data_IF_955924423693
#
_entry.id   IF_955924423693
#
_cell.length_a   1.000
_cell.length_b   1.000
_cell.length_c   1.000
_cell.angle_alpha   90.00
_cell.angle_beta   90.00
_cell.angle_gamma   90.00
#
_symmetry.space_group_name_H-M   'P 1'
#
loop_
_entity.id
_entity.type
_entity.pdbx_description
1 polymer ?
#
# COMPACT_ATOMS: atom_id res chain seq x y z
N UNK A 1 -10.32 8.26 -24.48
CA UNK A 1 -10.76 6.91 -23.56
C UNK A 1 -10.11 6.68 -22.45
N UNK A 2 -10.58 6.93 -21.61
CA UNK A 2 -9.78 6.53 -20.42
C UNK A 2 -9.82 5.31 -19.79
N UNK A 3 -9.45 4.55 -19.91
CA UNK A 3 -9.09 3.24 -19.72
C UNK A 3 -8.60 3.11 -18.36
N UNK A 4 -9.00 2.84 -17.13
CA UNK A 4 -8.53 2.33 -16.07
C UNK A 4 -7.84 1.07 -16.01
N UNK A 5 -6.13 1.03 -16.58
CA UNK A 5 -5.49 0.17 -16.14
C UNK A 5 -4.80 -0.93 -15.47
N UNK A 6 -5.50 -2.52 -15.20
CA UNK A 6 -4.66 -2.85 -13.89
C UNK A 6 -2.86 -2.02 -14.67
N UNK A 7 -2.74 -1.66 -13.65
CA UNK A 7 -0.82 -1.40 -14.30
C UNK A 7 -0.37 -2.72 -13.33
N UNK A 8 -0.39 -3.64 -13.79
CA UNK A 8 0.43 -4.94 -13.23
C UNK A 8 1.17 -5.46 -13.65
N UNK A 9 1.74 -5.12 -15.23
CA UNK A 9 2.92 -5.93 -15.87
C UNK A 9 3.84 -4.95 -15.84
N UNK A 10 4.81 -3.85 -15.26
CA UNK A 10 5.18 -3.37 -16.24
C UNK A 10 6.39 -2.61 -14.33
N UNK A 11 5.57 -2.12 -13.18
CA UNK A 11 5.76 -2.17 -11.93
C UNK A 11 6.15 -2.96 -11.06
N UNK A 12 7.03 -4.03 -10.53
CA UNK A 12 7.27 -4.65 -9.55
C UNK A 12 7.34 -3.58 -8.29
N UNK A 13 6.46 -3.22 -7.72
CA UNK A 13 6.49 -2.41 -6.19
C UNK A 13 6.55 -3.22 -5.62
N UNK A 14 7.67 -3.21 -4.48
CA UNK A 14 7.81 -3.94 -3.67
C UNK A 14 7.27 -4.21 -2.65
N UNK A 15 6.27 -4.89 -2.93
CA UNK A 15 4.99 -5.15 -1.82
C UNK A 15 3.91 -5.15 -1.75
N UNK A 16 3.09 -4.38 -3.01
CA UNK A 16 1.29 -4.36 -2.75
C UNK A 16 1.33 -4.09 -4.10
N UNK A 17 1.17 -4.45 -5.22
CA UNK A 17 0.51 -4.61 -6.29
C UNK A 17 -0.98 -5.39 -5.97
N UNK A 18 -1.91 -4.57 -5.48
CA UNK A 18 -3.42 -4.99 -5.61
C UNK A 18 -3.92 -5.17 -6.79
N UNK A 19 -4.20 -6.03 -7.70
CA UNK A 19 -4.60 -6.38 -8.76
C UNK A 19 -6.13 -5.87 -8.38
N UNK A 20 -6.97 -6.13 -7.85
CA UNK A 20 -8.38 -6.23 -7.31
C UNK A 20 -8.32 -5.11 -5.51
N UNK A 21 -8.19 -3.91 -6.49
CA UNK A 21 -8.73 -2.98 -5.14
C UNK A 21 -9.94 -2.95 -4.58
N UNK A 22 -10.33 -3.09 -3.21
CA UNK A 22 -11.47 -3.35 -2.71
C UNK A 22 -11.72 -2.02 -2.44
N UNK A 23 -10.86 -0.72 -2.04
CA UNK A 23 -10.91 0.31 -1.76
C UNK A 23 -11.61 1.37 -3.49
N UNK A 24 -10.75 0.89 -4.61
CA UNK A 24 -11.38 0.96 -5.62
C UNK A 24 -12.90 0.69 -5.99
N UNK A 25 -12.83 -0.88 -5.79
CA UNK A 25 -14.17 -1.16 -5.85
C UNK A 25 -15.35 -0.54 -5.15
N UNK A 26 -14.99 -0.29 -3.71
CA UNK A 26 -15.87 0.66 -2.78
C UNK A 26 -16.02 2.13 -3.31
N UNK A 27 -14.95 2.88 -4.09
CA UNK A 27 -15.42 4.45 -4.33
C UNK A 27 -16.25 4.52 -5.92
N UNK A 28 -16.12 3.47 -6.56
CA UNK A 28 -16.63 2.86 -7.81
C UNK A 28 -18.39 2.60 -7.51
N UNK A 29 -18.42 1.74 -6.37
CA UNK A 29 -20.22 1.63 -5.81
C UNK A 29 -20.39 3.07 -5.16
N UNK A 30 -19.72 3.68 -4.79
CA UNK A 30 -20.18 4.48 -4.52
C UNK A 30 -20.49 5.82 -5.85
N UNK A 31 -19.92 6.08 -6.45
CA UNK A 31 -19.50 6.89 -7.73
C UNK A 31 -20.48 6.42 -8.53
N UNK A 32 -21.51 4.90 -8.65
CA UNK A 32 -22.27 4.54 -9.42
C UNK A 32 -24.10 5.20 -9.05
N UNK A 33 -23.84 5.57 -7.97
CA UNK A 33 -24.87 5.73 -7.22
C UNK A 33 -25.58 4.70 -5.99
N UNK A 34 -24.57 3.51 -5.53
CA UNK A 34 -24.95 1.81 -5.67
C UNK A 34 -25.12 1.08 -5.67
N UNK A 35 -25.03 1.02 -7.10
CA UNK A 35 -25.44 -0.08 -8.28
C UNK A 35 -24.69 -1.23 -8.31
N UNK A 36 -24.40 -2.16 -6.99
CA UNK A 36 -23.80 -3.45 -6.98
C UNK A 36 -23.87 -3.98 -8.19
N UNK A 37 -24.67 -4.29 -9.23
CA UNK A 37 -24.85 -5.17 -10.42
C UNK A 37 -23.48 -4.53 -11.44
N UNK A 38 -23.58 -3.40 -11.79
CA UNK A 38 -22.56 -2.60 -12.39
C UNK A 38 -21.14 -3.06 -11.77
N UNK A 39 -20.89 -2.82 -10.66
CA UNK A 39 -19.97 -3.46 -9.92
C UNK A 39 -19.59 -4.11 -9.84
N UNK A 40 -20.45 -5.46 -10.04
CA UNK A 40 -20.46 -7.14 -9.92
C UNK A 40 -19.83 -7.78 -11.12
N UNK A 41 -20.40 -6.78 -12.37
CA UNK A 41 -19.91 -7.00 -13.54
C UNK A 41 -18.29 -6.07 -14.04
N UNK A 42 -17.86 -5.13 -13.15
CA UNK A 42 -16.82 -4.22 -13.19
C UNK A 42 -15.54 -5.20 -12.82
N UNK A 43 -15.80 -6.00 -11.74
CA UNK A 43 -15.03 -6.89 -11.46
C UNK A 43 -14.72 -8.52 -11.66
N UNK A 44 -15.42 -8.63 -12.49
CA UNK A 44 -15.83 -10.18 -13.59
C UNK A 44 -15.19 -10.15 -14.42
N UNK A 45 -15.06 -8.41 -15.47
CA UNK A 45 -14.57 -8.11 -16.16
C UNK A 45 -12.70 -8.53 -16.47
N UNK A 46 -12.91 -7.27 -14.82
CA UNK A 46 -11.04 -7.48 -14.63
C UNK A 46 -10.31 -8.74 -14.31
N UNK A 47 -11.42 -10.25 -13.48
CA UNK A 47 -11.16 -11.06 -13.23
C UNK A 47 -10.73 -12.08 -14.48
N UNK A 48 -11.46 -11.83 -15.92
CA UNK A 48 -11.58 -12.50 -17.16
C UNK A 48 -11.26 -11.93 -18.11
N UNK A 49 -11.10 -10.59 -18.56
CA UNK A 49 -10.88 -10.11 -19.49
C UNK A 49 -9.22 -9.15 -19.10
N UNK A 50 -8.34 -9.14 -17.76
CA UNK A 50 -7.89 -8.27 -17.41
C UNK A 50 -8.28 -6.89 -17.23
N UNK A 51 -9.15 -6.21 -18.10
CA UNK A 51 -9.57 -4.80 -18.15
C UNK A 51 -11.18 -4.84 -17.85
N UNK A 52 -11.84 -3.14 -17.60
CA UNK A 52 -12.80 -2.87 -17.62
C UNK A 52 -13.29 -1.49 -17.93
N UNK A 53 -14.56 -1.30 -18.34
CA UNK A 53 -14.96 0.22 -18.69
C UNK A 53 -15.74 0.77 -17.76
N UNK A 54 -15.77 1.77 -17.21
CA UNK A 54 -16.98 2.55 -16.18
C UNK A 54 -18.02 3.30 -16.88
N UNK A 55 -18.89 3.37 -16.56
CA UNK A 55 -19.93 4.13 -17.20
C UNK A 55 -19.56 5.27 -17.32
N UNK A 56 -20.09 6.50 -18.04
CA UNK A 56 -20.30 7.57 -17.76
C UNK A 56 -20.16 8.53 -16.74
N UNK A 57 -21.53 8.03 -16.22
CA UNK A 57 -21.89 8.73 -14.87
C UNK A 57 -20.71 8.38 -13.26
N UNK A 58 -20.35 6.75 -13.41
CA UNK A 58 -18.81 7.04 -13.04
C UNK A 58 -17.82 7.59 -13.03
N UNK A 59 -17.93 7.76 -14.79
CA UNK A 59 -16.54 8.47 -15.09
C UNK A 59 -16.34 10.14 -14.62
N UNK A 60 -17.45 11.01 -14.81
CA UNK A 60 -17.95 11.94 -14.43
C UNK A 60 -17.84 12.21 -12.86
N UNK A 61 -18.39 11.08 -11.92
CA UNK A 61 -17.53 11.74 -10.50
C UNK A 61 -16.22 11.15 -10.16
N UNK A 62 -15.16 10.70 -10.96
CA UNK A 62 -13.97 10.21 -10.78
C UNK A 62 -13.51 11.80 -11.33
N UNK A 63 -13.91 12.73 -11.91
CA UNK A 63 -13.20 13.90 -12.42
C UNK A 63 -13.02 14.69 -10.63
N UNK A 64 -13.21 14.58 -9.54
CA UNK A 64 -13.01 14.57 -8.14
C UNK A 64 -11.45 14.13 -7.95
N UNK A 65 -11.19 12.94 -8.64
CA UNK A 65 -9.90 12.36 -7.87
C UNK A 65 -8.60 12.69 -8.99
N UNK A 66 -7.45 12.37 -8.25
CA UNK A 66 -6.16 12.32 -8.93
C UNK A 66 -5.74 11.22 -8.60
N UNK A 67 -5.12 10.30 -9.16
CA UNK A 67 -4.36 9.31 -9.78
C UNK A 67 -3.04 9.15 -10.55
N UNK A 68 -1.85 8.17 -9.74
CA UNK A 68 -0.71 8.64 -9.95
C UNK A 68 0.22 6.99 -9.29
N UNK A 69 1.79 7.24 -10.04
CA UNK A 69 2.54 6.34 -9.50
C UNK A 69 3.58 6.37 -8.93
N UNK A 70 4.32 5.56 -8.73
CA UNK A 70 5.55 5.87 -8.20
C UNK A 70 6.55 4.97 -8.82
N UNK A 71 8.06 4.60 -9.49
CA UNK A 71 8.14 3.89 -9.20
C UNK A 71 9.15 3.26 -8.41
N UNK A 72 10.10 1.81 -7.79
CA UNK A 72 10.62 1.60 -6.37
C UNK A 72 12.03 2.75 -6.00
N UNK A 73 12.75 3.57 -7.44
CA UNK A 73 13.62 4.64 -6.92
C UNK A 73 12.83 5.48 -6.70
N UNK A 74 12.17 6.26 -7.48
CA UNK A 74 11.37 7.27 -6.96
C UNK A 74 10.32 7.60 -5.67
N UNK A 75 10.18 5.85 -5.14
CA UNK A 75 9.45 5.75 -3.67
C UNK A 75 10.54 5.78 -2.55
N UNK A 76 12.13 5.19 -3.19
CA UNK A 76 12.90 4.90 -1.89
C UNK A 76 13.35 6.52 -2.07
N UNK A 77 13.75 7.82 -3.00
CA UNK A 77 14.19 9.05 -3.33
C UNK A 77 13.40 9.53 -2.04
N UNK A 78 11.93 9.74 -2.31
CA UNK A 78 10.82 9.85 -1.79
C UNK A 78 11.21 9.76 -0.07
N UNK A 79 11.25 8.73 0.02
CA UNK A 79 11.42 8.08 2.10
C UNK A 79 12.55 9.51 2.41
N UNK A 80 14.10 8.72 1.80
CA UNK A 80 14.79 9.37 1.47
C UNK A 80 15.08 11.41 2.20
N UNK A 81 14.23 11.72 0.79
CA UNK A 81 14.62 13.07 1.06
C UNK A 81 13.46 13.59 2.44
N UNK A 82 12.55 13.11 2.20
CA UNK A 82 11.80 13.19 3.53
C UNK A 82 12.27 12.94 4.94
N UNK A 83 12.97 11.82 5.12
CA UNK A 83 13.91 11.95 6.37
C UNK A 83 14.58 13.03 6.39
N UNK A 84 15.48 13.23 5.29
CA UNK A 84 16.84 14.29 5.45
C UNK A 84 16.57 15.78 5.52
N UNK A 85 15.12 16.26 4.56
CA UNK A 85 14.63 17.76 4.96
C UNK A 85 13.94 17.47 6.10
N UNK A 86 13.11 17.02 6.67
CA UNK A 86 12.08 17.51 7.85
C UNK A 86 12.22 16.54 8.60
N UNK A 87 13.12 15.40 8.82
CA UNK A 87 13.27 14.41 10.10
C UNK A 87 12.20 13.45 10.07
N UNK A 88 11.32 13.26 9.33
CA UNK A 88 10.16 12.60 9.37
C UNK A 88 10.52 11.20 8.58
N UNK A 89 10.12 10.12 9.39
CA UNK A 89 10.28 8.38 8.54
C UNK A 89 9.23 8.60 8.10
N UNK A 90 8.75 8.19 6.53
CA UNK A 90 7.43 7.20 6.21
C UNK A 90 7.92 6.40 5.74
N UNK A 91 6.70 5.53 5.18
CA UNK A 91 7.01 4.13 5.31
C UNK A 91 6.62 4.52 3.49
N UNK A 92 6.69 3.44 2.75
CA UNK A 92 6.81 3.00 1.31
C UNK A 92 5.61 3.37 0.81
N UNK A 93 4.33 2.84 1.26
CA UNK A 93 3.00 3.86 0.84
C UNK A 93 2.76 4.96 1.23
N UNK A 94 2.94 5.64 1.63
CA UNK A 94 2.89 7.16 2.35
C UNK A 94 3.85 8.10 1.56
N UNK A 95 5.12 7.02 0.88
CA UNK A 95 5.83 8.06 0.15
C UNK A 95 5.22 7.89 -1.20
N UNK A 96 4.93 6.62 -1.84
CA UNK A 96 4.19 6.78 -3.14
C UNK A 96 2.90 7.82 -3.34
N UNK A 97 2.01 7.69 -1.92
CA UNK A 97 0.92 9.07 -1.93
C UNK A 97 1.39 10.43 -2.14
N UNK A 98 2.86 10.81 -1.00
CA UNK A 98 3.19 11.96 -1.33
C UNK A 98 4.29 12.50 -2.81
N UNK A 99 4.58 11.02 -3.31
CA UNK A 99 4.97 11.37 -4.80
C UNK A 99 4.18 12.25 -6.05
N UNK A 100 3.32 11.26 -5.53
CA UNK A 100 1.65 11.29 -6.80
C UNK A 100 1.36 13.07 -5.88
N UNK A 101 1.40 13.31 -5.26
CA UNK A 101 0.86 14.49 -4.45
C UNK A 101 1.78 15.78 -5.16
N UNK A 102 2.63 15.01 -4.65
CA UNK A 102 4.14 16.59 -5.55
C UNK A 102 3.79 16.60 -6.96
N UNK A 103 3.42 15.46 -7.81
CA UNK A 103 3.24 15.34 -8.83
C UNK A 103 1.69 16.57 -9.34
N UNK A 104 0.90 16.22 -8.58
CA UNK A 104 -0.64 16.77 -8.76
C UNK A 104 0.05 18.27 -8.60
N UNK A 105 1.00 18.61 -7.59
CA UNK A 105 0.93 20.01 -7.35
C UNK A 105 2.00 21.12 -8.28
N UNK A 106 2.74 20.25 -8.67
CA UNK A 106 3.78 20.36 -9.58
C UNK A 106 2.94 20.44 -11.27
N UNK A 107 1.57 19.72 -11.66
CA UNK A 107 1.40 19.95 -12.71
C UNK A 107 0.20 20.98 -12.71
N UNK A 108 -0.60 21.24 -11.71
CA UNK A 108 -2.09 21.77 -11.83
C UNK A 108 -1.58 22.98 -10.89
N UNK A 109 -0.82 23.20 -9.91
CA UNK A 109 -0.27 24.65 -9.10
C UNK A 109 -1.33 24.70 -8.22
N UNK A 110 -2.14 23.72 -7.72
CA UNK A 110 -2.62 23.75 -6.13
C UNK A 110 -1.37 23.89 -5.05
N UNK A 111 -1.80 25.27 -4.30
CA UNK A 111 -1.44 25.09 -2.82
C UNK A 111 -2.49 24.87 -2.30
N UNK A 112 -3.57 24.01 -1.88
CA UNK A 112 -4.10 24.01 -1.27
C UNK A 112 -3.64 22.87 0.49
N UNK A 113 -4.25 23.30 1.32
CA UNK A 113 -3.69 22.52 2.13
C UNK A 113 -3.46 20.73 1.82
N UNK A 114 -3.27 20.38 2.02
CA UNK A 114 -3.43 18.52 2.22
C UNK A 114 -2.88 17.95 3.63
N UNK A 115 -3.75 16.48 3.49
CA UNK A 115 -3.45 15.82 4.22
C UNK A 115 -3.21 14.49 3.89
N UNK A 116 -1.94 13.84 4.07
CA UNK A 116 -1.45 12.47 3.99
C UNK A 116 -1.54 11.29 4.66
N UNK A 117 -2.55 10.24 4.75
CA UNK A 117 -2.72 9.17 4.99
C UNK A 117 -1.72 8.17 5.07
N UNK A 118 -1.11 8.86 6.16
CA UNK A 118 0.36 7.32 6.63
C UNK A 118 -0.69 6.28 7.37
N UNK A 119 -0.68 5.03 6.93
CA UNK A 119 -1.44 3.99 7.35
C UNK A 119 -1.03 3.01 7.92
N UNK A 120 0.83 2.80 7.44
CA UNK A 120 1.53 1.41 7.63
C UNK A 120 3.13 2.68 8.55
N UNK A 121 3.33 1.81 9.36
CA UNK A 121 4.68 2.16 10.00
C UNK A 121 5.64 1.71 9.01
N UNK A 122 6.76 2.39 8.87
CA UNK A 122 8.25 2.40 8.17
C UNK A 122 8.76 1.00 8.82
N UNK A 123 8.70 0.69 9.82
CA UNK A 123 9.20 -0.15 10.19
C UNK A 123 8.45 -1.71 9.50
N UNK A 124 7.37 -1.42 9.23
CA UNK A 124 6.92 -2.90 8.95
C UNK A 124 7.47 -3.36 7.17
N UNK A 125 8.08 -2.01 6.36
CA UNK A 125 9.20 -2.45 5.10
C UNK A 125 10.18 -2.05 5.51
N UNK A 126 11.27 -2.05 6.52
CA UNK A 126 12.55 -2.11 7.67
C UNK A 126 13.53 -1.84 6.10
N UNK A 127 13.62 -3.29 5.63
CA UNK A 127 14.25 -3.41 3.95
C UNK A 127 14.35 -1.91 2.73
N UNK A 128 13.19 -2.21 2.65
CA UNK A 128 13.32 -0.60 1.50
C UNK A 128 13.27 0.65 2.40
N UNK A 129 13.13 0.67 3.26
CA UNK A 129 13.24 2.01 4.12
C UNK A 129 14.87 2.16 4.42
N UNK A 130 15.18 0.98 4.78
CA UNK A 130 16.88 0.85 5.13
C UNK A 130 17.97 1.10 3.88
N UNK A 131 17.48 0.71 2.58
CA UNK A 131 17.65 0.99 1.53
C UNK A 131 17.60 2.19 0.92
N UNK A 132 16.34 3.28 1.06
CA UNK A 132 15.97 4.27 0.68
C UNK A 132 16.88 5.58 1.49
N UNK A 133 17.19 4.84 2.45
CA UNK A 133 18.01 5.42 4.00
C UNK A 133 19.61 5.53 3.57
N UNK A 134 20.15 4.55 2.55
CA UNK A 134 21.43 3.99 2.30
C UNK A 134 21.93 3.47 3.32
N UNK A 135 21.39 2.61 4.14
CA UNK A 135 22.42 1.72 4.85
C UNK A 135 22.88 0.38 4.72
N UNK A 136 23.79 -0.26 4.87
CA UNK A 136 24.27 -1.86 4.13
C UNK A 136 23.17 -2.63 4.29
N UNK A 137 22.99 -3.34 3.76
CA UNK A 137 22.35 -4.90 3.58
C UNK A 137 22.22 -5.62 5.15
N UNK A 138 21.17 -5.76 5.08
CA UNK A 138 21.26 -6.94 6.63
C UNK A 138 20.66 -8.41 6.34
N UNK A 139 20.92 -9.13 7.41
CA UNK A 139 21.27 -10.96 6.96
C UNK A 139 19.09 -10.55 6.89
N UNK A 140 18.33 -10.14 7.94
CA UNK A 140 17.20 -10.21 7.86
C UNK A 140 16.54 -9.53 8.03
N UNK A 141 14.62 -9.35 7.75
CA UNK A 141 14.20 -8.29 8.36
C UNK A 141 14.03 -7.39 9.57
N UNK A 142 14.50 -8.50 10.63
CA UNK A 142 14.99 -7.71 12.25
C UNK A 142 16.07 -7.18 12.60
N UNK A 143 16.88 -7.20 11.83
CA UNK A 143 17.94 -6.09 11.40
C UNK A 143 17.86 -5.12 10.92
N UNK A 144 17.27 -5.07 10.03
CA UNK A 144 16.95 -3.85 8.72
C UNK A 144 16.00 -3.17 10.17
N UNK A 145 15.43 -3.24 10.76
CA UNK A 145 15.05 -2.27 11.64
C UNK A 145 15.29 -2.13 12.92
N UNK A 146 16.58 -3.12 13.33
CA UNK A 146 17.71 -2.37 14.57
C UNK A 146 18.70 -1.08 13.70
N UNK A 147 18.64 -1.50 12.57
CA UNK A 147 19.71 -0.68 11.07
C UNK A 147 18.57 0.80 10.92
N UNK A 148 17.39 0.95 11.01
CA UNK A 148 16.41 1.90 10.77
C UNK A 148 16.27 2.50 12.08
N UNK A 149 15.82 1.97 13.52
CA UNK A 149 16.16 2.57 14.50
C UNK A 149 17.52 2.94 14.53
N UNK A 150 18.50 2.73 14.92
CA UNK A 150 19.78 3.13 14.93
C UNK A 150 19.98 4.49 14.53
N UNK A 151 19.52 4.19 13.00
CA UNK A 151 19.77 5.51 12.36
C UNK A 151 18.99 6.92 12.48
N UNK A 152 17.63 6.80 12.66
CA UNK A 152 17.09 7.49 13.45
C UNK A 152 16.30 8.01 13.99
N UNK A 153 16.54 7.19 15.20
CA UNK A 153 16.31 7.07 16.62
C UNK A 153 14.63 7.26 16.36
N UNK A 154 13.76 7.07 15.46
CA UNK A 154 12.45 6.48 15.57
C UNK A 154 12.11 4.86 16.36
N UNK A 155 11.35 5.49 17.17
CA UNK A 155 10.84 4.45 18.14
C UNK A 155 10.07 2.90 17.25
N UNK A 156 10.80 2.07 17.64
CA UNK A 156 10.25 0.80 17.02
C UNK A 156 8.91 0.84 17.62
N UNK A 157 7.64 0.03 16.78
CA UNK A 157 6.35 -0.61 17.02
C UNK A 157 6.26 -1.45 18.09
N UNK A 158 5.59 -1.34 19.28
CA UNK A 158 5.77 -2.20 20.63
C UNK A 158 5.82 -3.66 19.76
N UNK A 159 4.31 -3.80 19.10
CA UNK A 159 4.55 -5.75 18.42
C UNK A 159 5.51 -5.62 17.94
N UNK A 160 6.21 -5.09 17.04
CA UNK A 160 7.37 -5.33 16.30
C UNK A 160 9.04 -5.74 17.29
N UNK A 161 9.16 -4.87 18.68
CA UNK A 161 9.80 -4.95 18.92
C UNK A 161 10.34 -6.57 19.68
N UNK A 162 11.25 -7.11 19.54
CA UNK A 162 11.88 -8.00 20.21
C UNK A 162 11.06 -9.56 19.75
N UNK A 163 10.53 -9.28 18.25
CA UNK A 163 9.40 -10.49 18.00
C UNK A 163 10.42 -11.30 17.90
N UNK A 164 11.53 -11.68 17.25
CA UNK A 164 12.65 -12.50 16.76
C UNK A 164 12.64 -13.00 17.52
N UNK A 165 12.60 -12.48 19.32
CA UNK A 165 12.59 -13.39 20.72
C UNK A 165 11.73 -13.88 21.03
N UNK A 166 10.50 -13.94 20.22
CA UNK A 166 9.32 -14.66 20.81
C UNK A 166 8.91 -15.88 20.37
N UNK A 167 8.26 -16.98 21.43
CA UNK A 167 8.20 -18.18 20.89
C UNK A 167 6.63 -17.88 19.91
N UNK A 168 6.69 -19.16 18.75
CA UNK A 168 5.93 -18.98 17.94
C UNK A 168 5.12 -19.85 18.59
N UNK A 169 4.23 -19.51 18.33
CA UNK A 169 2.78 -20.03 19.04
C UNK A 169 1.61 -20.47 18.75
N UNK A 170 1.77 -20.25 17.47
CA UNK A 170 0.70 -21.24 16.25
C UNK A 170 0.92 -21.93 15.29
N UNK A 171 1.58 -23.05 15.16
CA UNK A 171 2.71 -23.55 14.16
C UNK A 171 1.42 -24.60 13.13
N UNK A 172 0.56 -24.73 13.30
CA UNK A 172 -0.42 -25.26 12.33
C UNK A 172 -0.84 -24.55 11.27
N UNK A 173 -0.62 -25.38 10.35
CA UNK A 173 -0.60 -25.20 8.86
C UNK A 173 -1.95 -25.97 8.20
N UNK A 174 -2.94 -25.22 7.72
CA UNK A 174 -4.74 -25.71 7.02
C UNK A 174 -4.66 -25.16 5.69
N UNK A 175 -5.05 -25.67 5.15
CA UNK A 175 -5.69 -25.80 3.67
C UNK A 175 -7.06 -24.92 3.76
N UNK A 176 -7.28 -24.04 2.43
CA UNK A 176 -8.46 -23.11 2.26
C UNK A 176 -9.46 -23.40 2.89
N UNK A 177 -10.09 -24.44 2.43
CA UNK A 177 -11.19 -25.52 2.59
C UNK A 177 -11.25 -26.25 4.49
N UNK A 178 -10.41 -25.74 4.86
CA UNK A 178 -10.31 -26.09 6.19
C UNK A 178 -10.67 -25.19 7.12
N UNK A 179 -10.20 -23.96 7.09
CA UNK A 179 -10.29 -22.63 7.74
C UNK A 179 -11.44 -22.81 8.39
N UNK A 180 -12.85 -22.68 8.18
CA UNK A 180 -13.66 -22.90 9.09
C UNK A 180 -14.15 -23.48 10.02
N UNK A 181 -13.44 -25.03 9.70
CA UNK A 181 -13.49 -25.75 10.71
C UNK A 181 -12.40 -25.69 12.21
N UNK A 182 -11.11 -25.63 11.33
CA UNK A 182 -9.73 -24.60 12.43
C UNK A 182 -10.72 -23.65 13.32
N UNK A 183 -11.54 -22.66 12.24
CA UNK A 183 -11.77 -21.46 13.49
C UNK A 183 -12.68 -21.78 14.23
N UNK A 184 -13.57 -23.01 14.20
CA UNK A 184 -14.62 -23.50 14.71
C UNK A 184 -14.00 -24.29 16.02
N UNK A 185 -13.18 -25.19 15.88
CA UNK A 185 -12.39 -26.23 16.90
C UNK A 185 -11.62 -24.87 18.12
N UNK A 186 -10.86 -24.19 17.40
CA UNK A 186 -10.24 -23.25 18.63
C UNK A 186 -11.14 -22.18 19.37
N UNK A 187 -11.77 -22.07 19.06
CA UNK A 187 -13.33 -21.79 19.34
C UNK A 187 -14.15 -22.81 20.59
N UNK A 188 -13.90 -23.76 20.43
CA UNK A 188 -14.13 -24.85 21.82
C UNK A 188 -13.11 -25.56 22.83
N UNK A 189 -11.72 -25.02 22.44
CA UNK A 189 -10.84 -25.05 23.29
C UNK A 189 -10.45 -24.30 24.09
#
# INVERSE_FOLDING_TARGET
RSTLFPYTTLFRSTNLDILISSNLERLLYHLSGGEGDEIGRLMNALETEGEYEVSPAVRDGLAGFWGGTATVEETNETIGTMYRDNGYLIDTHTAVGYKVYQDYVKETGDTTPTLIASTASAYKFAESVAKALQLPDEENGFRYIEAVAAKTGVRVPKALRDLDKKEIRHEGVIEIPEMAAAVEESVKA
#
